data_IF_673250811426
#
_entry.id   IF_673250811426
#
_cell.length_a   1.000
_cell.length_b   1.000
_cell.length_c   1.000
_cell.angle_alpha   90.00
_cell.angle_beta   90.00
_cell.angle_gamma   90.00
#
_symmetry.space_group_name_H-M   'P 1'
#
loop_
_entity.id
_entity.type
_entity.pdbx_description
1 polymer ?
#
# COMPACT_ATOMS: atom_id res chain seq x y z
N UNK A 1 -15.45 35.97 14.12
CA UNK A 1 -14.65 36.69 13.79
C UNK A 1 -13.09 36.95 14.99
N UNK A 2 -12.95 36.71 16.17
CA UNK A 2 -11.76 36.89 16.53
C UNK A 2 -10.96 34.92 16.55
N UNK A 3 -11.92 34.06 17.01
CA UNK A 3 -11.92 33.22 17.07
C UNK A 3 -11.67 32.10 15.70
N UNK A 4 -11.84 32.16 14.77
CA UNK A 4 -11.51 32.39 13.32
C UNK A 4 -10.48 32.55 13.03
N UNK A 5 -9.99 33.68 13.19
CA UNK A 5 -8.80 34.54 13.10
C UNK A 5 -7.82 33.91 13.42
N UNK A 6 -7.95 33.93 14.61
CA UNK A 6 -7.00 32.70 15.24
C UNK A 6 -6.93 31.47 14.97
N UNK A 7 -7.62 30.91 14.19
CA UNK A 7 -7.33 28.86 13.68
C UNK A 7 -6.65 29.33 12.34
N UNK A 8 -7.67 30.48 11.64
CA UNK A 8 -6.41 30.65 10.28
C UNK A 8 -5.07 30.50 10.06
N UNK A 9 -4.79 31.63 11.44
CA UNK A 9 -3.21 31.89 11.53
C UNK A 9 -2.75 30.68 12.13
N UNK A 10 -3.28 29.93 13.40
CA UNK A 10 -2.80 28.98 13.85
C UNK A 10 -2.49 27.95 12.15
N UNK A 11 -2.91 27.67 11.95
CA UNK A 11 -3.20 26.54 10.70
C UNK A 11 -1.70 27.02 9.67
N UNK A 12 -2.18 28.14 9.06
CA UNK A 12 -1.48 28.95 8.46
C UNK A 12 0.45 28.54 9.31
N UNK A 13 0.78 28.96 10.83
CA UNK A 13 1.56 28.40 10.99
C UNK A 13 2.02 26.68 11.28
N UNK A 14 1.14 26.52 11.03
CA UNK A 14 1.23 24.63 11.57
C UNK A 14 1.76 24.47 10.00
N UNK A 15 1.17 24.88 9.11
CA UNK A 15 1.02 24.07 7.18
C UNK A 15 1.50 24.96 6.08
N UNK A 16 1.50 26.29 6.64
CA UNK A 16 1.92 27.24 5.25
C UNK A 16 3.18 27.45 5.39
N UNK A 17 4.21 27.48 6.25
CA UNK A 17 5.39 27.82 6.71
C UNK A 17 6.73 26.76 5.96
N UNK A 18 6.01 25.84 5.39
CA UNK A 18 6.74 24.90 4.65
C UNK A 18 6.87 24.69 3.49
N UNK A 19 7.62 25.19 2.83
CA UNK A 19 7.74 24.76 0.84
C UNK A 19 7.26 23.07 0.72
N UNK A 20 7.51 22.14 2.05
CA UNK A 20 7.56 21.11 1.03
C UNK A 20 5.63 20.94 0.65
N UNK A 21 5.67 20.12 0.11
CA UNK A 21 4.18 19.86 -0.41
C UNK A 21 3.93 18.87 0.36
N UNK A 22 4.41 18.05 0.89
CA UNK A 22 4.27 17.01 1.96
C UNK A 22 3.30 17.15 3.16
N UNK A 23 2.46 16.57 4.07
CA UNK A 23 2.13 16.69 5.27
C UNK A 23 2.77 15.68 6.01
N UNK A 24 3.23 16.39 7.06
CA UNK A 24 4.05 15.80 8.01
C UNK A 24 2.74 15.18 9.39
N UNK A 25 2.44 13.61 9.41
CA UNK A 25 1.36 13.72 10.74
C UNK A 25 1.35 14.90 11.78
N UNK A 26 2.36 15.55 12.64
CA UNK A 26 2.21 16.52 13.52
C UNK A 26 1.01 17.34 13.87
N UNK A 27 0.36 17.60 12.70
CA UNK A 27 -0.78 18.59 13.08
C UNK A 27 -1.96 17.59 13.46
N UNK A 28 -2.03 16.54 13.42
CA UNK A 28 -3.06 15.65 13.45
C UNK A 28 -3.54 15.15 14.94
N UNK A 29 -2.08 15.57 15.75
CA UNK A 29 -2.32 15.18 17.34
C UNK A 29 -2.93 16.82 18.38
N UNK A 30 -2.90 17.81 17.84
CA UNK A 30 -3.69 18.91 17.69
C UNK A 30 -5.10 19.15 17.20
N UNK A 31 -5.64 18.12 16.16
CA UNK A 31 -7.18 18.00 15.77
C UNK A 31 -7.88 17.24 16.94
N UNK A 32 -8.75 17.68 16.78
CA UNK A 32 -9.98 17.51 17.89
C UNK A 32 -11.44 18.08 17.00
N UNK A 33 -12.68 17.20 17.66
CA UNK A 33 -14.19 18.04 17.14
C UNK A 33 -14.14 19.34 16.90
N UNK A 34 -13.79 20.21 18.19
CA UNK A 34 -13.97 21.66 18.33
C UNK A 34 -13.05 22.16 17.56
N UNK A 35 -11.82 22.09 17.40
CA UNK A 35 -10.96 22.46 16.38
C UNK A 35 -11.21 22.43 15.03
N UNK A 36 -12.00 21.49 14.65
CA UNK A 36 -12.47 20.82 13.02
C UNK A 36 -13.47 21.47 12.64
N UNK A 37 -14.23 21.63 14.39
CA UNK A 37 -15.83 23.03 13.62
C UNK A 37 -15.21 24.07 13.47
N UNK A 38 -13.95 24.84 14.00
CA UNK A 38 -13.51 25.99 13.56
C UNK A 38 -12.69 26.03 12.35
N UNK A 39 -12.27 24.77 12.02
CA UNK A 39 -11.66 24.91 10.84
C UNK A 39 -12.58 24.89 9.49
N UNK A 40 -13.81 24.64 9.55
CA UNK A 40 -14.79 24.84 8.60
C UNK A 40 -15.22 26.13 8.31
N UNK A 41 -15.15 26.24 9.24
CA UNK A 41 -15.55 28.14 9.44
C UNK A 41 -15.04 29.07 8.78
N UNK A 42 -13.73 29.06 9.02
CA UNK A 42 -12.08 29.72 8.32
C UNK A 42 -11.94 28.78 6.87
N UNK A 43 -12.45 27.92 7.02
CA UNK A 43 -11.62 26.74 5.57
C UNK A 43 -11.71 27.73 3.76
N UNK A 44 -12.03 28.33 3.51
CA UNK A 44 -12.81 29.33 2.34
C UNK A 44 -11.34 30.13 2.10
N UNK A 45 -11.17 31.11 3.35
CA UNK A 45 -10.11 32.34 3.42
C UNK A 45 -8.83 31.63 3.72
N UNK A 46 -8.69 30.28 4.00
CA UNK A 46 -7.08 29.96 3.77
C UNK A 46 -6.54 29.49 2.59
N UNK A 47 -4.97 29.74 2.41
CA UNK A 47 -4.23 29.67 1.52
C UNK A 47 -5.16 28.28 1.04
N UNK A 48 -4.27 28.03 -0.30
CA UNK A 48 -4.26 27.23 -1.37
C UNK A 48 -3.46 25.76 -0.51
N UNK A 49 -2.38 26.11 -0.47
CA UNK A 49 -1.14 25.53 0.01
C UNK A 49 -1.95 24.68 2.02
N UNK A 50 -2.39 25.66 2.42
CA UNK A 50 -2.87 24.99 4.01
C UNK A 50 -4.08 24.41 3.56
N UNK A 51 -4.94 24.61 2.66
CA UNK A 51 -5.99 23.91 2.60
C UNK A 51 -5.58 22.37 2.00
N UNK A 52 -5.12 22.33 1.11
CA UNK A 52 -4.17 20.82 0.42
C UNK A 52 -3.73 20.28 1.38
N UNK A 53 -2.87 20.87 2.52
CA UNK A 53 -2.25 20.14 3.59
C UNK A 53 -2.85 19.74 4.35
N UNK A 54 -3.82 20.62 4.79
CA UNK A 54 -4.94 19.96 6.18
C UNK A 54 -6.16 18.68 5.74
N UNK A 55 -6.44 18.85 4.51
CA UNK A 55 -7.09 17.21 3.88
C UNK A 55 -6.41 16.29 4.12
N UNK A 56 -4.79 16.30 3.30
CA UNK A 56 -4.13 15.50 3.10
C UNK A 56 -3.65 15.10 4.54
N UNK A 57 -3.85 15.40 5.48
CA UNK A 57 -3.76 15.40 6.87
C UNK A 57 -4.97 14.38 7.59
N UNK A 58 -5.80 13.96 7.07
CA UNK A 58 -6.96 13.38 7.04
C UNK A 58 -6.47 11.64 7.67
N UNK A 59 -5.65 11.22 6.29
CA UNK A 59 -5.03 10.16 6.32
C UNK A 59 -4.04 9.77 7.60
N UNK A 60 -3.49 10.81 8.09
CA UNK A 60 -2.78 10.30 9.17
C UNK A 60 -3.93 10.50 10.47
N UNK A 61 -4.92 11.00 10.82
CA UNK A 61 -5.06 10.43 11.58
C UNK A 61 -5.67 9.16 12.01
N UNK A 62 -5.87 8.61 13.22
CA UNK A 62 -6.28 7.21 13.55
C UNK A 62 -7.29 6.53 13.21
N UNK A 63 -8.12 5.78 12.96
CA UNK A 63 -8.92 5.10 12.90
C UNK A 63 -10.23 5.57 13.45
N UNK A 64 -10.12 5.11 14.77
CA UNK A 64 -11.42 5.37 16.18
C UNK A 64 -11.05 6.94 16.13
N UNK A 65 -10.37 7.91 16.10
CA UNK A 65 -10.57 9.37 16.13
C UNK A 65 -11.63 9.82 15.08
N UNK A 66 -11.27 9.16 13.56
CA UNK A 66 -12.12 9.08 12.03
C UNK A 66 -13.66 9.03 12.34
N UNK A 67 -13.61 8.04 13.02
CA UNK A 67 -14.98 7.78 13.39
C UNK A 67 -15.75 8.70 14.44
N UNK A 68 -15.14 8.83 15.37
CA UNK A 68 -15.18 9.89 16.57
C UNK A 68 -15.60 11.18 15.50
N UNK A 69 -15.01 12.01 14.99
CA UNK A 69 -14.82 13.18 14.35
C UNK A 69 -15.55 13.27 13.01
N UNK A 70 -16.49 12.24 12.73
CA UNK A 70 -16.44 12.00 11.26
C UNK A 70 -17.29 12.93 10.46
N UNK A 71 -18.57 13.81 11.38
CA UNK A 71 -19.04 14.44 10.80
C UNK A 71 -18.84 15.94 10.37
N UNK A 72 -17.91 16.25 11.24
CA UNK A 72 -16.81 17.26 11.69
C UNK A 72 -16.04 17.19 10.10
N UNK A 73 -15.28 16.00 9.35
CA UNK A 73 -14.53 15.95 8.37
C UNK A 73 -15.61 15.72 7.34
N UNK A 74 -16.71 15.24 7.13
CA UNK A 74 -17.70 15.34 6.14
C UNK A 74 -17.86 16.67 5.82
N UNK A 75 -17.89 17.73 6.73
CA UNK A 75 -18.78 18.65 6.33
C UNK A 75 -16.97 19.82 6.47
N UNK A 76 -16.05 19.59 6.53
CA UNK A 76 -14.99 20.15 6.13
C UNK A 76 -14.65 19.98 4.64
N UNK A 77 -15.07 18.74 4.35
CA UNK A 77 -14.57 18.31 2.35
C UNK A 77 -15.92 18.52 1.84
N UNK A 78 -17.31 18.71 2.10
CA UNK A 78 -18.11 19.28 1.61
C UNK A 78 -18.31 20.91 1.12
N UNK A 79 -17.21 21.45 2.38
CA UNK A 79 -16.54 22.87 1.65
C UNK A 79 -15.61 22.74 0.87
N UNK A 80 -14.87 22.02 0.62
CA UNK A 80 -13.76 22.22 -0.12
C UNK A 80 -13.79 21.59 -1.19
N UNK A 81 -15.12 20.64 -1.54
CA UNK A 81 -15.51 20.21 -3.02
C UNK A 81 -16.10 21.85 -3.72
N UNK A 82 -16.23 22.52 -3.05
CA UNK A 82 -17.11 23.46 -3.78
C UNK A 82 -15.92 24.86 -4.07
N UNK A 83 -14.44 24.45 -3.71
CA UNK A 83 -13.41 25.50 -3.77
C UNK A 83 -13.03 25.57 -5.05
N UNK A 84 -12.74 27.10 -5.52
CA UNK A 84 -12.22 27.58 -6.66
C UNK A 84 -11.08 27.45 -6.98
N UNK A 85 -10.35 26.62 -6.29
CA UNK A 85 -9.05 25.84 -7.13
C UNK A 85 -9.27 24.38 -7.19
N UNK A 86 -9.22 23.97 -8.35
CA UNK A 86 -9.34 22.46 -8.90
C UNK A 86 -8.27 21.21 -8.27
N UNK A 87 -7.45 21.75 -7.29
CA UNK A 87 -6.58 20.84 -6.93
C UNK A 87 -7.12 20.65 -5.11
N UNK A 88 -8.12 20.99 -4.55
CA UNK A 88 -8.47 20.91 -3.52
C UNK A 88 -10.00 20.62 -4.03
N UNK A 89 -10.90 20.87 -4.70
CA UNK A 89 -11.52 20.25 -5.34
C UNK A 89 -11.90 18.68 -5.40
N UNK A 90 -10.92 18.68 -6.28
CA UNK A 90 -10.44 16.82 -6.81
C UNK A 90 -9.66 16.54 -5.55
N UNK A 91 -9.33 16.65 -4.82
CA UNK A 91 -8.65 16.01 -2.89
C UNK A 91 -9.78 15.71 -2.03
N UNK A 92 -11.13 16.61 -2.28
CA UNK A 92 -12.26 16.67 -1.51
C UNK A 92 -12.94 15.47 -2.33
N UNK A 93 -12.95 15.16 -3.53
CA UNK A 93 -13.94 14.56 -4.23
C UNK A 93 -13.15 12.93 -3.92
N UNK A 94 -11.87 13.04 -3.69
CA UNK A 94 -11.00 11.77 -3.70
C UNK A 94 -11.25 11.34 -2.17
N UNK A 95 -11.38 12.35 -1.28
CA UNK A 95 -11.52 11.66 0.21
C UNK A 95 -13.52 11.94 0.48
N UNK A 96 -14.28 12.12 0.16
CA UNK A 96 -15.66 11.80 0.00
C UNK A 96 -15.96 10.70 0.74
N UNK A 97 -15.32 9.73 0.18
CA UNK A 97 -15.93 8.62 0.94
C UNK A 97 -15.25 7.76 2.63
N UNK A 98 -13.89 8.64 2.23
CA UNK A 98 -12.83 8.26 3.27
C UNK A 98 -13.62 8.20 5.60
N UNK A 99 -13.82 9.36 5.54
CA UNK A 99 -14.33 8.96 6.90
C UNK A 99 -15.46 8.17 7.11
N UNK A 100 -16.29 7.57 6.33
CA UNK A 100 -17.79 7.21 6.12
C UNK A 100 -16.68 5.19 6.00
N UNK A 101 -15.81 4.97 5.22
CA UNK A 101 -15.24 3.84 4.67
C UNK A 101 -14.06 3.41 5.14
N UNK A 102 -14.11 4.49 5.63
CA UNK A 102 -12.31 4.32 5.29
C UNK A 102 -11.47 4.23 4.19
N UNK A 103 -11.86 3.89 2.97
CA UNK A 103 -12.03 3.80 1.41
C UNK A 103 -11.85 4.95 0.79
N UNK A 104 -11.00 5.34 -0.12
CA UNK A 104 -11.04 6.71 -1.32
C UNK A 104 -11.70 6.15 -2.80
N UNK A 105 -12.61 7.23 -2.60
CA UNK A 105 -13.35 7.50 -3.76
C UNK A 105 -12.30 7.12 -5.23
N UNK A 106 -12.97 6.10 -6.11
CA UNK A 106 -12.34 5.95 -7.20
C UNK A 106 -12.94 6.19 -8.42
N UNK A 107 -14.42 6.83 -7.66
CA UNK A 107 -15.48 7.22 -9.36
C UNK A 107 -15.63 8.63 -8.87
N UNK A 108 -14.63 9.44 -9.08
CA UNK A 108 -14.47 10.65 -9.77
C UNK A 108 -15.43 11.57 -10.68
N UNK A 109 -16.51 11.59 -9.84
CA UNK A 109 -17.80 11.67 -11.25
C UNK A 109 -19.03 12.99 -10.82
N UNK A 110 -18.94 13.12 -9.14
CA UNK A 110 -19.68 13.82 -9.12
C UNK A 110 -19.70 15.80 -9.12
N UNK A 111 -18.92 16.15 -9.04
CA UNK A 111 -18.53 17.32 -9.19
C UNK A 111 -18.25 17.69 -10.40
N UNK A 112 -18.90 18.89 -10.95
CA UNK A 112 -19.05 19.35 -12.11
C UNK A 112 -17.72 19.72 -12.92
N UNK A 113 -16.88 20.21 -12.09
CA UNK A 113 -15.28 20.86 -12.36
C UNK A 113 -14.38 19.86 -12.78
N UNK A 114 -14.45 19.05 -12.17
CA UNK A 114 -13.34 17.66 -11.96
C UNK A 114 -13.65 16.99 -12.65
N UNK A 115 -15.09 16.39 -12.68
CA UNK A 115 -15.04 15.38 -13.72
C UNK A 115 -14.87 15.24 -15.10
N UNK A 116 -15.07 16.36 -15.75
CA UNK A 116 -14.41 16.27 -17.13
C UNK A 116 -13.31 16.60 -17.25
N UNK A 117 -12.31 16.94 -16.45
CA UNK A 117 -10.97 16.56 -16.41
C UNK A 117 -10.36 14.77 -16.37
N UNK A 118 -11.13 14.33 -14.91
CA UNK A 118 -10.93 12.95 -14.84
C UNK A 118 -11.53 11.89 -15.93
N UNK A 119 -12.51 12.23 -16.74
CA UNK A 119 -13.37 11.67 -17.59
C UNK A 119 -12.43 11.20 -18.81
N UNK A 120 -12.05 12.65 -19.94
CA UNK A 120 -11.01 12.61 -20.76
C UNK A 120 -9.90 11.96 -20.67
N UNK A 121 -9.01 12.49 -19.34
CA UNK A 121 -8.06 11.09 -18.71
C UNK A 121 -8.19 9.68 -18.80
N UNK A 122 -9.03 9.24 -18.21
CA UNK A 122 -9.41 7.59 -18.13
C UNK A 122 -9.62 7.41 -19.74
N UNK A 123 -10.28 7.79 -20.82
CA UNK A 123 -10.53 7.55 -21.79
C UNK A 123 -9.77 7.64 -22.57
N UNK A 124 -8.60 8.20 -23.05
CA UNK A 124 -6.96 8.56 -23.05
C UNK A 124 -6.44 6.96 -23.05
N UNK A 125 -6.84 7.17 -21.33
CA UNK A 125 -5.86 6.14 -20.82
C UNK A 125 -6.29 4.60 -21.10
N UNK A 126 -7.72 4.69 -21.28
CA UNK A 126 -8.38 3.31 -22.00
C UNK A 126 -7.80 2.96 -23.15
N UNK A 127 -8.26 3.86 -24.12
CA UNK A 127 -7.20 3.78 -25.25
C UNK A 127 -5.84 3.58 -25.60
N UNK A 128 -5.07 4.12 -24.64
CA UNK A 128 -3.65 4.04 -24.94
C UNK A 128 -3.49 2.24 -24.16
N UNK A 129 -4.17 2.07 -22.92
CA UNK A 129 -4.02 0.53 -22.53
C UNK A 129 -4.41 -0.43 -23.52
N UNK A 130 -5.31 -0.18 -24.73
CA UNK A 130 -6.09 -1.44 -25.50
C UNK A 130 -5.09 -1.49 -26.86
N UNK A 131 -4.30 -0.22 -26.71
CA UNK A 131 -2.88 -0.49 -28.08
C UNK A 131 -2.32 -1.68 -27.25
N UNK A 132 -1.55 -1.41 -26.21
CA UNK A 132 -0.64 -2.14 -25.66
C UNK A 132 -0.95 -3.07 -24.77
N UNK A 133 -2.16 -4.11 -24.65
CA UNK A 133 -2.34 -5.20 -23.64
C UNK A 133 -1.92 -5.94 -23.92
N UNK A 134 -0.40 -6.31 -24.57
CA UNK A 134 -0.17 -7.18 -25.15
C UNK A 134 1.61 -7.08 -24.88
N UNK A 135 2.07 -6.26 -23.90
CA UNK A 135 3.12 -6.14 -22.94
C UNK A 135 3.65 -7.15 -22.44
N UNK A 136 2.65 -7.75 -21.78
CA UNK A 136 2.96 -8.98 -20.89
C UNK A 136 3.74 -8.47 -19.21
N UNK A 137 3.76 -7.46 -19.02
CA UNK A 137 3.93 -6.63 -17.75
C UNK A 137 2.40 -6.86 -16.88
N UNK A 138 3.31 -8.22 -15.76
CA UNK A 138 2.97 -8.90 -14.55
C UNK A 138 2.78 -7.54 -13.30
N UNK A 139 2.08 -7.23 -12.51
CA UNK A 139 1.98 -6.91 -10.61
C UNK A 139 3.48 -7.40 -10.24
N UNK A 140 4.10 -6.65 -9.39
CA UNK A 140 5.45 -7.40 -8.72
C UNK A 140 4.75 -8.50 -7.70
N UNK A 141 3.61 -8.27 -6.92
CA UNK A 141 3.42 -9.53 -6.35
C UNK A 141 3.22 -10.90 -6.96
N UNK A 142 3.24 -10.51 -8.11
CA UNK A 142 2.81 -12.30 -9.08
C UNK A 142 4.48 -13.31 -8.93
N UNK A 143 5.69 -11.86 -8.81
CA UNK A 143 6.78 -12.85 -8.47
C UNK A 143 6.72 -13.82 -7.06
N UNK A 144 5.72 -13.73 -6.03
CA UNK A 144 5.43 -14.72 -5.04
C UNK A 144 4.76 -15.63 -4.79
N UNK A 145 3.89 -15.76 -5.89
CA UNK A 145 2.33 -16.06 -6.62
C UNK A 145 3.22 -18.01 -6.85
N UNK A 146 2.61 -18.82 -6.10
CA UNK A 146 2.69 -19.88 -6.72
C UNK A 146 2.13 -20.58 -8.05
N UNK A 147 2.10 -21.60 -9.01
CA UNK A 147 1.98 -21.52 -9.84
C UNK A 147 0.07 -21.16 -10.09
N UNK A 148 -0.35 -21.89 -9.57
CA UNK A 148 -1.97 -22.09 -8.95
C UNK A 148 -2.50 -20.68 -8.59
N UNK A 149 -1.94 -19.94 -7.51
CA UNK A 149 -2.15 -18.78 -7.40
C UNK A 149 -1.92 -17.36 -8.16
N UNK A 150 -1.09 -17.70 -8.87
CA UNK A 150 -0.47 -16.68 -10.20
C UNK A 150 -1.50 -17.03 -11.41
N UNK A 151 -1.73 -18.00 -11.94
CA UNK A 151 -2.85 -18.84 -13.31
C UNK A 151 -4.21 -17.80 -12.67
N UNK A 152 -4.91 -18.27 -11.26
CA UNK A 152 -5.85 -17.69 -10.69
C UNK A 152 -6.24 -16.03 -10.66
N UNK A 153 -4.66 -15.37 -10.97
CA UNK A 153 -5.00 -13.62 -10.74
C UNK A 153 -4.76 -13.55 -12.22
N UNK A 154 -3.88 -13.43 -12.91
CA UNK A 154 -3.28 -13.31 -14.19
C UNK A 154 -3.78 -13.93 -15.63
N UNK A 155 -4.80 -15.49 -14.80
CA UNK A 155 -5.06 -16.10 -16.17
C UNK A 155 -3.47 -16.81 -16.56
N UNK A 156 -3.64 -17.59 -17.48
CA UNK A 156 -3.15 -18.73 -18.43
C UNK A 156 -1.64 -17.62 -18.96
N UNK A 157 -0.42 -18.07 -18.44
CA UNK A 157 0.67 -17.01 -18.87
C UNK A 157 1.02 -17.58 -20.30
N UNK A 158 1.21 -16.53 -21.47
CA UNK A 158 1.64 -16.87 -22.51
C UNK A 158 3.28 -17.74 -22.64
N UNK A 159 3.29 -18.56 -23.83
CA UNK A 159 4.69 -19.67 -23.60
C UNK A 159 5.40 -18.28 -23.73
N UNK A 160 7.12 -18.62 -23.39
CA UNK A 160 8.18 -17.65 -24.15
C UNK A 160 8.24 -17.68 -25.83
N UNK A 161 8.41 -16.60 -26.47
CA UNK A 161 8.67 -16.70 -27.82
C UNK A 161 10.00 -17.22 -28.14
N UNK A 162 9.75 -18.55 -28.48
CA UNK A 162 10.91 -19.07 -28.80
C UNK A 162 12.32 -18.92 -30.27
N UNK A 163 12.83 -17.89 -29.95
CA UNK A 163 13.13 -17.35 -31.04
C UNK A 163 14.23 -18.07 -31.80
N UNK A 164 14.60 -18.80 -31.37
CA UNK A 164 15.84 -20.28 -31.42
C UNK A 164 15.93 -21.53 -30.66
N UNK A 165 16.25 -22.67 -31.65
CA UNK A 165 16.38 -23.96 -30.96
C UNK A 165 17.94 -24.25 -30.85
N UNK A 166 18.01 -24.30 -29.45
CA UNK A 166 19.24 -24.77 -28.68
C UNK A 166 19.82 -26.17 -29.35
N UNK A 167 20.87 -26.29 -29.27
CA UNK A 167 21.83 -27.95 -30.23
C UNK A 167 22.34 -28.59 -28.99
N UNK A 168 22.37 -27.98 -28.39
CA UNK A 168 23.12 -28.60 -27.10
C UNK A 168 22.71 -27.76 -25.43
N UNK A 169 22.74 -28.64 -24.71
CA UNK A 169 22.13 -27.94 -23.03
C UNK A 169 22.86 -27.02 -22.61
N UNK A 170 22.90 -26.20 -21.82
CA UNK A 170 23.95 -24.80 -21.49
C UNK A 170 24.67 -25.62 -20.17
N UNK A 171 25.95 -25.26 -20.15
CA UNK A 171 27.18 -25.65 -18.93
C UNK A 171 26.54 -25.29 -17.38
N UNK A 172 25.23 -25.07 -17.44
CA UNK A 172 24.64 -25.23 -15.73
C UNK A 172 23.82 -26.17 -15.45
N UNK A 173 23.21 -27.19 -16.75
CA UNK A 173 22.52 -28.34 -16.74
C UNK A 173 24.03 -29.12 -15.79
N UNK A 174 25.33 -29.23 -16.36
CA UNK A 174 25.99 -29.87 -15.85
C UNK A 174 26.34 -29.51 -14.30
N UNK A 175 26.17 -28.89 -14.15
CA UNK A 175 27.08 -27.66 -12.70
C UNK A 175 25.87 -28.27 -11.88
N UNK A 176 24.79 -27.55 -12.05
CA UNK A 176 23.15 -28.33 -11.30
C UNK A 176 23.53 -29.80 -10.74
N UNK A 177 23.84 -30.54 -11.66
CA UNK A 177 23.81 -32.20 -11.73
C UNK A 177 24.73 -32.39 -11.14
N UNK A 178 25.82 -31.93 -10.93
CA UNK A 178 26.87 -32.01 -10.03
C UNK A 178 27.11 -31.74 -8.59
N UNK A 179 26.50 -30.28 -8.32
CA UNK A 179 26.16 -30.28 -6.88
C UNK A 179 24.85 -30.99 -6.46
N UNK A 180 23.60 -31.61 -7.17
CA UNK A 180 22.84 -32.62 -6.54
C UNK A 180 23.58 -33.61 -6.29
N UNK A 181 24.34 -34.22 -7.37
CA UNK A 181 25.13 -35.51 -6.58
C UNK A 181 26.26 -35.19 -5.50
N UNK A 182 26.61 -34.42 -4.80
CA UNK A 182 27.67 -33.93 -4.10
C UNK A 182 26.27 -33.54 -2.72
N UNK A 183 25.56 -33.17 -3.29
CA UNK A 183 24.66 -32.88 -1.56
C UNK A 183 24.11 -34.53 -1.73
N UNK A 184 23.53 -34.84 -2.34
CA UNK A 184 23.40 -36.82 -1.60
C UNK A 184 24.31 -37.10 -1.26
N UNK A 185 25.93 -37.50 -1.99
CA UNK A 185 26.53 -37.65 -1.01
C UNK A 185 27.10 -37.41 0.28
N UNK A 186 26.95 -36.00 0.50
CA UNK A 186 26.88 -35.66 1.74
C UNK A 186 25.29 -35.78 2.79
N UNK A 187 24.09 -35.73 2.78
CA UNK A 187 23.45 -36.96 3.16
C UNK A 187 23.55 -38.15 3.60
N UNK A 188 23.98 -38.89 2.82
CA UNK A 188 24.25 -39.99 2.87
C UNK A 188 25.75 -40.10 3.62
N UNK A 189 26.45 -39.84 3.80
CA UNK A 189 27.54 -39.65 5.22
C UNK A 189 26.84 -39.21 6.27
N UNK A 190 26.16 -38.01 6.22
CA UNK A 190 25.44 -37.64 7.23
C UNK A 190 24.65 -38.80 8.22
N UNK A 191 23.95 -39.50 7.30
CA UNK A 191 23.18 -41.10 7.92
C UNK A 191 23.96 -42.02 8.56
N UNK A 192 25.20 -42.33 7.47
CA UNK A 192 26.07 -42.90 7.95
C UNK A 192 26.95 -42.24 9.62
N UNK A 193 27.18 -40.95 9.82
CA UNK A 193 27.74 -40.52 10.67
C UNK A 193 26.82 -40.62 12.56
N UNK A 194 25.11 -40.93 12.06
CA UNK A 194 24.66 -41.29 13.28
C UNK A 194 25.34 -42.16 13.70
N UNK A 195 26.27 -42.00 14.60
CA UNK A 195 26.97 -42.89 15.78
C UNK A 195 26.36 -44.12 16.15
N UNK A 196 27.05 -45.37 16.03
CA UNK A 196 26.74 -46.23 16.71
C UNK A 196 26.03 -46.16 18.40
N UNK A 197 25.16 -46.86 18.60
CA UNK A 197 24.45 -46.76 20.27
C UNK A 197 25.23 -47.77 20.88
N UNK A 198 26.04 -47.26 21.81
CA UNK A 198 26.82 -48.29 22.44
C UNK A 198 26.13 -48.54 23.54
N UNK A 199 26.24 -49.93 23.51
CA UNK A 199 25.02 -51.03 24.51
C UNK A 199 26.06 -50.62 25.83
N UNK A 200 24.97 -50.36 26.69
CA UNK A 200 25.12 -49.65 28.08
C UNK A 200 25.02 -51.04 28.73
N UNK A 201 25.76 -51.32 28.86
CA UNK A 201 26.62 -52.90 29.87
C UNK A 201 25.52 -52.86 31.13
N UNK A 202 24.35 -52.79 31.79
CA UNK A 202 23.45 -52.99 32.83
C UNK A 202 24.23 -53.42 33.71
N UNK A 203 25.45 -53.18 34.90
CA UNK A 203 25.61 -53.88 35.32
C UNK A 203 24.25 -54.54 36.41
N UNK A 204 24.09 -55.75 36.27
CA UNK A 204 22.94 -56.33 37.10
C UNK A 204 23.64 -57.17 38.29
N UNK A 205 23.63 -56.41 39.74
CA UNK A 205 24.11 -57.38 40.55
C UNK A 205 23.26 -58.79 41.20
N UNK A 206 24.02 -59.77 40.87
CA UNK A 206 22.82 -60.83 41.34
C UNK A 206 22.42 -60.94 42.99
N UNK A 207 21.40 -60.34 43.44
CA UNK A 207 20.12 -60.64 44.65
C UNK A 207 20.40 -62.11 44.99
N UNK A 208 21.61 -62.81 45.53
CA UNK A 208 21.65 -64.04 46.22
C UNK A 208 20.16 -63.87 47.20
N UNK A 209 19.06 -64.85 46.76
CA UNK A 209 18.57 -65.36 47.94
C UNK A 209 19.60 -65.92 48.62
N UNK A 210 18.70 -66.27 50.22
CA UNK A 210 18.47 -67.33 51.64
C UNK A 210 18.91 -66.34 52.52
#
# INVERSE_FOLDING_TARGET
>A
NVRDSDTSLWLHNKLGISNDSWTTGSICTQLNAEVLKNIKDCFPDLQTQVKLKLLLSFFHIPRRSVEEWKNELEEIIEVAAVDSDLWVAMLAEVLKTFPSSGTLNTEIAEFDETRPVFSDMIAELRRALAKHSDLGLLPLECLYLNKNALVSVVGQQANPVKHFTLKRKPKSVALRSELLAKAAEVQANQKKAAAPTVPVRSRGMPRKMT
#
